data_IF_945380756568
#
_entry.id   IF_945380756568
#
_cell.length_a   1.000
_cell.length_b   1.000
_cell.length_c   1.000
_cell.angle_alpha   90.00
_cell.angle_beta   90.00
_cell.angle_gamma   90.00
#
_symmetry.space_group_name_H-M   'P 1'
#
loop_
_entity.id
_entity.type
_entity.pdbx_description
1 polymer ?
#
# COMPACT_ATOMS: atom_id res chain seq x y z
N UNK A 1 6.78 -14.31 -18.85
CA UNK A 1 8.03 -14.20 -18.45
C UNK A 1 7.94 -14.29 -16.57
N UNK A 2 8.81 -14.87 -16.30
CA UNK A 2 8.95 -14.87 -14.76
C UNK A 2 8.65 -13.28 -13.89
N UNK A 3 8.84 -12.14 -14.67
CA UNK A 3 8.81 -11.10 -13.66
C UNK A 3 7.72 -10.66 -14.07
N UNK A 4 6.66 -10.73 -15.24
CA UNK A 4 5.66 -10.42 -15.92
C UNK A 4 4.50 -11.04 -14.93
N UNK A 5 5.12 -12.36 -14.32
CA UNK A 5 4.45 -12.99 -13.18
C UNK A 5 4.34 -12.47 -12.46
N UNK A 6 5.80 -12.14 -11.79
CA UNK A 6 5.48 -11.87 -10.29
C UNK A 6 5.01 -10.66 -9.97
N UNK A 7 4.75 -9.84 -11.14
CA UNK A 7 4.22 -8.63 -10.93
C UNK A 7 2.49 -8.66 -10.41
N UNK A 8 1.87 -9.88 -11.58
CA UNK A 8 0.58 -9.86 -11.72
C UNK A 8 0.30 -10.87 -10.31
N UNK A 9 0.98 -11.33 -9.78
CA UNK A 9 0.97 -11.86 -8.44
C UNK A 9 1.12 -10.71 -7.20
N UNK A 10 1.88 -10.09 -7.52
CA UNK A 10 2.32 -9.09 -6.03
C UNK A 10 0.54 -8.15 -6.17
N UNK A 11 0.08 -8.04 -7.69
CA UNK A 11 -1.61 -7.85 -7.28
C UNK A 11 -2.89 -8.79 -6.61
N UNK A 12 -2.20 -10.05 -6.92
CA UNK A 12 -3.14 -10.94 -6.55
C UNK A 12 -3.22 -11.49 -5.15
N UNK A 13 -2.11 -11.93 -4.68
CA UNK A 13 -1.91 -12.56 -3.22
C UNK A 13 -1.43 -11.33 -2.41
N UNK A 14 -0.61 -10.29 -2.62
CA UNK A 14 -0.18 -9.81 -1.64
C UNK A 14 -0.77 -9.04 -0.63
N UNK A 15 -1.67 -9.01 -1.10
CA UNK A 15 -2.85 -8.41 0.45
C UNK A 15 -2.72 -9.96 1.59
N UNK A 16 -2.40 -10.84 0.89
CA UNK A 16 -2.50 -11.82 1.74
C UNK A 16 -0.93 -12.29 1.98
N UNK A 17 -0.04 -12.07 1.96
CA UNK A 17 1.59 -11.99 2.08
C UNK A 17 2.01 -10.91 2.87
N UNK A 18 1.22 -9.77 2.72
CA UNK A 18 1.34 -8.57 3.63
C UNK A 18 1.05 -9.34 5.36
N UNK A 19 2.00 -8.99 6.31
CA UNK A 19 1.02 -9.60 7.55
C UNK A 19 0.00 -8.64 8.08
N UNK A 20 0.28 -7.13 7.39
CA UNK A 20 -0.36 -6.01 7.68
C UNK A 20 -0.44 -5.15 7.41
N UNK A 21 -1.17 -4.17 6.91
CA UNK A 21 -1.10 -2.50 6.65
C UNK A 21 0.23 -1.89 6.74
N UNK A 22 1.12 -2.01 8.02
CA UNK A 22 2.19 -1.68 8.17
C UNK A 22 3.22 -2.12 7.14
N UNK A 23 3.17 -3.74 7.23
CA UNK A 23 3.94 -4.33 6.50
C UNK A 23 3.69 -3.72 4.56
N UNK A 24 2.86 -3.71 4.55
CA UNK A 24 2.46 -2.90 2.88
C UNK A 24 3.05 -1.63 3.06
N UNK A 25 3.16 -0.85 3.64
CA UNK A 25 3.67 0.32 3.77
C UNK A 25 5.14 0.61 3.72
N UNK A 26 6.30 -0.67 4.17
CA UNK A 26 7.29 -0.95 4.31
C UNK A 26 7.71 -0.86 2.75
N UNK A 27 6.47 -2.17 2.52
CA UNK A 27 6.72 -2.49 0.92
C UNK A 27 6.77 -1.54 0.27
N UNK A 28 5.94 -0.35 0.09
CA UNK A 28 5.69 0.80 -0.86
C UNK A 28 7.02 1.70 -0.29
N UNK A 29 7.30 1.76 1.02
CA UNK A 29 8.41 2.66 0.83
C UNK A 29 9.86 2.50 0.54
N UNK A 30 9.92 0.98 0.30
CA UNK A 30 10.95 0.36 0.03
C UNK A 30 10.72 0.16 -1.76
N UNK A 31 9.73 0.23 -2.48
CA UNK A 31 9.55 0.17 -3.79
C UNK A 31 9.70 1.92 -4.43
N UNK A 32 9.50 2.35 -3.84
CA UNK A 32 9.49 3.86 -3.88
C UNK A 32 10.36 4.50 -3.47
N UNK A 33 11.61 3.85 -2.69
CA UNK A 33 12.81 4.30 -2.43
C UNK A 33 12.68 5.87 -1.45
N UNK A 34 11.26 5.57 -0.48
CA UNK A 34 11.69 6.84 0.45
C UNK A 34 12.42 6.24 1.32
N UNK A 35 12.72 7.69 2.09
CA UNK A 35 13.28 7.91 3.40
C UNK A 35 12.58 8.02 4.64
N UNK A 36 13.37 6.46 5.15
CA UNK A 36 12.42 5.71 6.24
C UNK A 36 12.49 6.79 7.58
N UNK A 37 13.26 7.76 7.80
CA UNK A 37 13.82 8.31 8.74
C UNK A 37 12.44 9.68 8.69
N UNK A 38 12.33 10.16 7.12
CA UNK A 38 11.63 11.04 6.93
C UNK A 38 10.48 10.76 6.17
N UNK A 39 9.64 9.92 6.12
CA UNK A 39 8.40 9.64 5.64
C UNK A 39 7.79 10.88 4.61
N UNK A 40 7.67 10.94 3.55
CA UNK A 40 6.49 12.20 2.80
C UNK A 40 5.45 11.58 3.12
N UNK A 41 4.70 12.20 4.02
CA UNK A 41 3.56 11.26 4.61
C UNK A 41 2.66 11.71 2.89
N UNK A 42 2.44 12.32 2.48
CA UNK A 42 1.55 12.63 1.24
C UNK A 42 1.72 11.79 0.17
N UNK A 43 2.94 11.43 -0.24
CA UNK A 43 3.75 10.86 -1.27
C UNK A 43 3.29 9.11 -0.78
N UNK A 44 3.21 8.77 0.80
CA UNK A 44 2.76 7.14 0.81
C UNK A 44 1.60 7.29 0.64
N UNK A 45 0.57 7.96 0.89
CA UNK A 45 -0.68 8.25 1.39
C UNK A 45 -1.19 7.86 -0.37
N UNK A 46 -1.02 8.29 -0.78
CA UNK A 46 -1.03 8.51 -2.39
C UNK A 46 -0.95 6.77 -3.32
N UNK A 47 0.54 6.42 -2.55
CA UNK A 47 0.66 4.91 -3.53
C UNK A 47 -0.21 3.85 -2.51
N UNK A 48 -0.56 4.14 -1.29
CA UNK A 48 -1.18 3.16 -0.69
C UNK A 48 -2.40 3.42 -1.17
N UNK A 49 -3.04 4.31 -1.37
CA UNK A 49 -4.50 4.19 -1.96
C UNK A 49 -4.29 3.76 -3.11
N UNK A 50 -3.42 3.82 -4.01
CA UNK A 50 -3.22 3.51 -5.12
C UNK A 50 -3.05 2.09 -5.18
N UNK A 51 -2.64 1.04 -4.29
CA UNK A 51 -2.01 0.26 -4.67
C UNK A 51 -3.67 -0.83 -3.97
N UNK A 52 -4.62 0.21 -2.89
CA UNK A 52 -5.69 -0.49 -2.73
C UNK A 52 -6.92 -0.59 -3.59
N UNK A 53 -6.42 0.56 -4.59
CA UNK A 53 -7.57 0.53 -5.51
C UNK A 53 -7.31 -0.19 -6.67
N UNK A 54 -6.35 -0.49 -6.79
CA UNK A 54 -5.63 -1.50 -8.00
C UNK A 54 -5.96 -3.15 -7.60
N UNK A 55 -6.00 -3.11 -6.46
CA UNK A 55 -6.67 -4.45 -5.73
C UNK A 55 -8.08 -4.36 -6.16
N UNK A 56 -8.78 -3.33 -5.42
CA UNK A 56 -10.27 -3.51 -5.39
C UNK A 56 -10.56 -3.98 -6.92
N UNK A 57 -9.88 -3.24 -8.08
CA UNK A 57 -9.76 -3.57 -9.28
C UNK A 57 -10.11 -4.83 -10.00
N UNK A 58 -9.01 -5.69 -9.15
CA UNK A 58 -9.13 -6.96 -9.82
C UNK A 58 -9.55 -7.73 -9.05
N UNK A 59 -10.78 -7.24 -8.01
CA UNK A 59 -11.78 -8.22 -7.39
C UNK A 59 -11.07 -8.98 -5.99
N UNK A 60 -9.75 -8.47 -5.43
CA UNK A 60 -9.28 -9.11 -4.30
C UNK A 60 -9.63 -8.76 -3.28
N UNK A 61 -9.83 -9.34 -2.39
CA UNK A 61 -10.69 -9.15 -1.16
C UNK A 61 -9.51 -8.55 -0.04
N UNK A 62 -9.76 -7.22 0.67
CA UNK A 62 -9.17 -6.34 1.44
C UNK A 62 -9.90 -6.39 2.63
N UNK A 63 -8.93 -7.33 3.24
CA UNK A 63 -9.19 -7.12 4.53
C UNK A 63 -9.21 -5.73 5.42
N UNK A 64 -10.13 -5.61 6.45
CA UNK A 64 -10.67 -4.31 6.65
C UNK A 64 -9.36 -3.50 7.56
N UNK A 65 -8.30 -4.45 8.13
CA UNK A 65 -7.49 -3.70 8.95
C UNK A 65 -6.46 -2.72 7.61
N UNK A 66 -6.44 -3.01 5.98
CA UNK A 66 -5.97 -2.55 5.28
C UNK A 66 -6.84 -1.00 4.78
N UNK A 67 -8.07 -1.23 4.93
CA UNK A 67 -9.18 0.14 5.03
C UNK A 67 -8.69 1.01 6.15
N UNK A 68 -8.79 0.86 7.30
CA UNK A 68 -8.28 1.12 8.65
C UNK A 68 -7.38 1.89 8.78
N UNK A 69 -5.83 1.65 8.03
CA UNK A 69 -5.07 1.96 7.63
C UNK A 69 -5.13 3.20 6.60
N UNK A 70 -5.79 2.77 5.26
CA UNK A 70 -5.86 4.19 4.41
C UNK A 70 -6.71 5.47 4.96
N UNK A 71 -7.80 4.96 5.67
CA UNK A 71 -8.54 5.74 6.98
C UNK A 71 -7.62 6.75 7.71
N UNK A 72 -6.41 6.33 8.33
CA UNK A 72 -5.82 6.52 9.22
C UNK A 72 -4.39 7.57 8.67
N UNK A 73 -3.84 6.97 7.08
CA UNK A 73 -3.45 7.62 6.36
C UNK A 73 -3.72 9.17 5.90
N UNK A 74 -5.04 8.87 5.93
CA UNK A 74 -6.01 10.61 5.34
C UNK A 74 -6.01 11.53 6.31
N UNK A 75 -6.17 10.95 7.67
CA UNK A 75 -6.24 11.96 9.13
C UNK A 75 -4.85 12.23 9.08
N UNK A 76 -4.39 11.43 8.74
CA UNK A 76 -2.72 11.83 9.65
C UNK A 76 -1.70 12.97 8.01
N UNK A 77 -2.67 13.00 6.47
CA UNK A 77 -2.59 13.97 5.35
C UNK A 77 -3.03 15.19 6.08
N UNK A 78 -4.18 15.05 6.10
CA UNK A 78 -5.40 16.04 6.06
C UNK A 78 -4.74 17.30 7.26
N UNK A 79 -3.78 16.62 8.27
CA UNK A 79 -3.48 17.15 9.73
C UNK A 79 -2.11 17.99 9.37
N UNK A 80 -1.49 17.61 8.23
CA UNK A 80 0.17 17.77 7.67
C UNK A 80 -0.23 19.28 6.88
N UNK A 81 -0.12 20.38 6.76
CA UNK A 81 -0.15 21.63 6.18
C UNK A 81 0.93 22.32 5.66
#
# INVERSE_FOLDING_TARGET
MAQEQLFADEYKVNLDVFEGPLDLLLYLIRREELDIYDIPIERITTEYMKFIEDARRLNLDIAGEFIVMAATLMVIKSRML
#
